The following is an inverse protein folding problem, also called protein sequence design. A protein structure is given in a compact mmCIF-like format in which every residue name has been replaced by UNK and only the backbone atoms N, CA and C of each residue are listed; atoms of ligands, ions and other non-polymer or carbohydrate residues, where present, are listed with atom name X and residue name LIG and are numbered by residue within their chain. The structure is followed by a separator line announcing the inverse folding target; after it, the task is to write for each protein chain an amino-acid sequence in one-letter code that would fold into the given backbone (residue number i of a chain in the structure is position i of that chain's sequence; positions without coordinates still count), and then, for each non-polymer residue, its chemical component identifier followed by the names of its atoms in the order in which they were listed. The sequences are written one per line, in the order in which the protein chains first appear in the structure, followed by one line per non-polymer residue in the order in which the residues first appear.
data_IF_063180637413
#
_entry.id   IF_063180637413
#
_cell.length_a   1.000
_cell.length_b   1.000
_cell.length_c   1.000
_cell.angle_alpha   90.00
_cell.angle_beta   90.00
_cell.angle_gamma   90.00
#
_symmetry.space_group_name_H-M   'P 1'
#
loop_
_entity.id
_entity.type
_entity.pdbx_description
1 polymer ?
#
# COMPACT_ATOMS: atom_id res chain seq x y z
N UNK A 1 -11.25 5.73 8.56
CA UNK A 1 -9.78 5.89 8.77
C UNK A 1 -9.32 4.45 9.76
N UNK A 2 -8.16 3.91 9.17
CA UNK A 2 -7.65 3.10 9.87
C UNK A 2 -6.16 3.15 10.17
N UNK A 3 -5.28 2.71 11.08
CA UNK A 3 -4.22 2.61 11.68
C UNK A 3 -3.39 1.20 11.88
N UNK A 4 -2.27 1.86 11.22
CA UNK A 4 -0.57 0.50 11.35
C UNK A 4 0.34 1.37 12.31
N UNK A 5 1.07 1.11 13.33
CA UNK A 5 2.18 1.22 13.55
C UNK A 5 3.20 -0.03 13.79
N UNK A 6 4.12 -0.14 14.93
CA UNK A 6 4.82 -1.40 15.71
C UNK A 6 3.85 -2.64 15.48
N UNK A 7 2.70 -2.51 15.26
CA UNK A 7 1.38 -3.98 14.82
C UNK A 7 0.82 -3.26 14.11
N UNK A 8 -0.67 -4.08 13.69
CA UNK A 8 -0.08 -5.68 13.60
C UNK A 8 1.00 -5.93 12.59
N UNK A 9 1.56 -7.27 13.35
CA UNK A 9 2.88 -7.86 12.60
C UNK A 9 2.49 -8.92 11.45
N UNK A 10 3.53 -10.06 10.90
CA UNK A 10 2.84 -11.15 10.21
C UNK A 10 2.02 -11.76 10.97
N UNK A 11 0.90 -12.31 10.47
CA UNK A 11 0.30 -12.40 9.36
C UNK A 11 -0.59 -11.35 8.70
N UNK A 12 -0.40 -9.52 9.72
CA UNK A 12 -1.36 -9.23 8.91
C UNK A 12 -0.73 -8.11 7.80
N UNK A 13 -1.41 -7.53 7.09
CA UNK A 13 -0.66 -6.71 5.96
C UNK A 13 -0.02 -5.45 6.72
N UNK A 14 0.77 -4.68 6.66
CA UNK A 14 1.68 -3.26 7.35
C UNK A 14 2.90 -2.97 6.27
N UNK A 15 3.56 -1.86 6.67
CA UNK A 15 4.47 -1.09 6.23
C UNK A 15 5.79 -1.50 6.72
N UNK A 16 5.78 -2.25 6.91
CA UNK A 16 7.28 -2.83 7.58
C UNK A 16 8.30 -2.68 7.02
N UNK A 17 9.95 -2.93 7.06
CA UNK A 17 11.18 -2.58 6.11
C UNK A 17 11.18 -4.13 5.22
N UNK A 18 10.71 -5.36 6.43
CA UNK A 18 10.85 -6.78 5.96
C UNK A 18 9.34 -7.25 5.00
N UNK A 19 8.63 -6.67 4.82
CA UNK A 19 7.54 -6.95 4.17
C UNK A 19 7.61 -7.11 2.32
N UNK A 20 7.32 -8.03 1.79
CA UNK A 20 7.48 -7.24 0.93
C UNK A 20 6.49 -6.36 0.15
N UNK A 21 7.14 -5.74 -1.32
CA UNK A 21 6.31 -4.92 -1.66
C UNK A 21 4.75 -4.76 -1.81
N UNK A 22 4.56 -5.77 -2.50
CA UNK A 22 3.09 -6.66 -3.00
C UNK A 22 1.97 -6.15 -1.27
N UNK A 23 2.96 -6.58 -0.13
CA UNK A 23 2.24 -6.46 1.18
C UNK A 23 1.93 -5.04 1.77
N UNK A 24 3.11 -4.19 1.16
CA UNK A 24 2.89 -2.47 1.39
C UNK A 24 1.33 -2.36 0.85
N UNK A 25 1.58 -2.26 -0.68
CA UNK A 25 0.48 -1.89 -1.73
C UNK A 25 -0.57 -2.70 -1.62
N UNK A 26 -1.10 -3.90 -0.51
CA UNK A 26 -2.13 -4.57 0.00
C UNK A 26 -3.10 -3.27 0.33
N UNK A 27 -2.41 -3.36 1.69
CA UNK A 27 -3.35 -2.43 2.66
C UNK A 27 -4.02 -1.58 2.30
N UNK A 28 -4.19 -0.87 1.27
CA UNK A 28 -4.82 -0.01 0.30
C UNK A 28 -6.13 -0.87 -0.62
N UNK A 29 -5.65 -2.21 -0.85
CA UNK A 29 -6.72 -3.04 -1.43
C UNK A 29 -7.79 -3.37 -0.67
N UNK A 30 -6.91 -3.75 0.94
CA UNK A 30 -7.58 -4.28 2.04
C UNK A 30 -8.74 -3.19 2.62
N UNK A 31 -8.27 -1.59 2.55
CA UNK A 31 -8.53 -0.63 2.78
C UNK A 31 -10.76 -0.65 1.66
N UNK A 32 -9.99 -0.77 0.94
CA UNK A 32 -11.64 -0.92 -0.11
C UNK A 32 -12.22 -1.91 0.27
N UNK A 33 -11.72 -3.33 0.28
CA UNK A 33 -12.68 -4.21 0.73
C UNK A 33 -13.52 -3.83 1.89
N UNK A 34 -12.59 -3.70 2.98
CA UNK A 34 -13.47 -3.05 4.33
C UNK A 34 -14.37 -1.77 4.42
N UNK A 35 -14.46 -1.69 3.23
CA UNK A 35 -14.87 0.29 3.10
C UNK A 35 -14.37 1.31 4.30
N UNK A 36 -13.19 1.08 4.37
CA UNK A 36 -12.25 2.11 4.94
C UNK A 36 -11.72 3.23 3.85
N UNK A 37 -11.84 4.35 4.16
CA UNK A 37 -11.79 5.73 3.13
C UNK A 37 -10.35 6.05 3.09
N UNK A 38 -9.53 5.71 4.30
CA UNK A 38 -8.11 6.19 4.70
C UNK A 38 -7.34 5.37 5.28
N UNK A 39 -6.22 5.87 5.48
CA UNK A 39 -5.13 4.93 6.34
C UNK A 39 -4.28 6.73 6.93
N UNK A 40 -4.37 6.59 8.10
CA UNK A 40 -3.32 6.99 9.37
C UNK A 40 -1.81 6.52 9.91
N UNK A 41 -0.97 7.08 9.35
CA UNK A 41 0.78 6.56 9.96
C UNK A 41 1.07 7.60 10.89
N UNK A 42 1.36 7.23 11.99
CA UNK A 42 2.00 8.23 13.01
C UNK A 42 3.02 8.96 13.05
N UNK A 43 4.24 8.26 12.38
CA UNK A 43 5.45 9.12 12.04
C UNK A 43 5.89 8.94 9.95
N UNK A 44 6.22 9.63 9.70
CA UNK A 44 6.73 9.30 8.43
C UNK A 44 8.37 9.65 8.17
N UNK A 45 9.14 10.57 9.17
CA UNK A 45 10.47 10.64 9.43
C UNK A 45 10.50 10.52 10.61
N UNK A 46 11.69 9.68 10.73
CA UNK A 46 11.77 8.91 12.68
C UNK A 46 13.33 8.25 12.08
N UNK A 47 13.49 7.89 13.51
CA UNK A 47 14.94 6.80 13.48
C UNK A 47 16.33 8.34 13.65
N UNK A 48 17.23 7.19 14.18
CA UNK A 48 18.48 7.97 13.97
C UNK A 48 18.99 7.43 13.11
N UNK A 49 19.26 7.89 11.39
CA UNK A 49 19.76 7.04 11.14
C UNK A 49 21.09 7.78 10.45
N UNK A 50 22.20 7.11 10.76
CA UNK A 50 23.31 7.76 10.00
C UNK A 50 24.50 6.85 8.80
N UNK A 51 25.15 7.44 8.37
CA UNK A 51 26.20 6.36 7.83
C UNK A 51 26.69 4.93 8.45
N UNK A 52 26.84 4.97 9.65
CA UNK A 52 27.37 4.12 10.29
C UNK A 52 26.57 3.44 11.56
N UNK A 53 25.18 4.06 11.53
CA UNK A 53 24.27 3.30 12.90
C UNK A 53 22.62 3.57 12.07
N UNK A 54 21.73 2.23 11.71
CA UNK A 54 20.47 2.56 11.05
C UNK A 54 19.75 1.33 11.70
N UNK A 55 19.12 2.00 13.22
CA UNK A 55 18.56 1.38 14.24
C UNK A 55 17.62 2.42 13.65
N UNK A 56 16.24 1.64 13.14
CA UNK A 56 15.03 1.45 12.87
C UNK A 56 14.42 0.76 13.16
N UNK A 57 14.82 -0.07 13.93
CA UNK A 57 13.71 -1.87 14.32
C UNK A 57 13.10 -2.01 13.05
N UNK A 58 12.01 -2.11 12.92
CA UNK A 58 10.92 -2.77 12.13
C UNK A 58 11.05 -2.25 10.66
N UNK A 59 11.46 -0.51 10.81
CA UNK A 59 11.14 0.54 9.82
C UNK A 59 9.62 1.04 10.04
N UNK A 60 9.37 1.26 11.24
CA UNK A 60 8.09 1.49 11.93
C UNK A 60 8.37 3.28 12.26
N UNK A 61 7.72 4.24 11.82
CA UNK A 61 8.29 5.62 11.88
C UNK A 61 8.83 6.36 11.06
N UNK A 62 9.40 5.37 9.65
CA UNK A 62 10.64 5.49 8.99
C UNK A 62 10.21 5.04 7.68
N UNK A 63 9.69 6.48 6.91
CA UNK A 63 9.35 5.87 5.00
C UNK A 63 9.96 6.86 4.44
N UNK A 64 11.13 7.82 5.27
CA UNK A 64 11.73 8.97 4.21
C UNK A 64 13.24 8.91 4.99
N UNK A 65 14.17 8.76 3.95
CA UNK A 65 15.59 8.82 4.70
C UNK A 65 15.59 9.97 4.18
N UNK A 66 16.72 10.36 5.15
CA UNK A 66 17.92 11.58 4.94
C UNK A 66 18.70 11.68 3.42
N UNK A 67 18.23 12.88 2.70
CA UNK A 67 18.96 12.43 1.28
C UNK A 67 21.04 12.58 1.56
N UNK A 68 21.56 13.39 2.66
CA UNK A 68 22.41 13.69 2.64
C UNK A 68 23.60 12.64 2.95
N UNK A 69 23.18 11.38 3.59
CA UNK A 69 23.67 10.22 3.58
C UNK A 69 24.03 9.66 2.15
N UNK A 70 23.51 9.73 1.09
CA UNK A 70 24.35 9.79 -0.38
C UNK A 70 24.26 11.13 -0.79
N UNK A 71 25.18 12.09 0.33
CA UNK A 71 25.41 13.37 -0.75
C UNK A 71 24.65 14.27 -1.77
N UNK A 72 23.50 14.05 -1.04
CA UNK A 72 22.58 15.33 -1.73
C UNK A 72 21.61 15.89 -0.46
N UNK A 73 20.93 16.87 -1.26
CA UNK A 73 20.35 17.62 0.05
C UNK A 73 18.61 17.63 -0.29
N UNK A 74 17.88 17.34 1.03
CA UNK A 74 16.81 17.34 1.20
C UNK A 74 16.37 15.78 1.58
N UNK A 75 15.49 15.16 0.93
CA UNK A 75 14.76 13.43 1.41
C UNK A 75 14.54 12.60 0.30
N UNK A 76 15.43 11.38 0.69
CA UNK A 76 15.23 10.04 -0.17
C UNK A 76 13.64 9.67 0.20
N UNK A 77 12.41 9.63 -0.84
CA UNK A 77 12.01 8.22 -0.39
C UNK A 77 12.14 7.03 -0.15
N UNK A 78 11.76 6.28 0.69
CA UNK A 78 11.76 4.82 0.84
C UNK A 78 10.91 4.09 -0.28
N UNK A 79 11.60 2.93 -0.68
CA UNK A 79 10.59 1.95 -2.21
C UNK A 79 9.12 2.13 -0.89
N UNK A 80 8.96 1.77 0.35
CA UNK A 80 7.63 1.84 0.88
C UNK A 80 6.70 2.51 0.55
N UNK A 81 7.33 4.05 0.55
CA UNK A 81 6.23 4.79 0.34
C UNK A 81 5.92 5.10 -1.55
N UNK A 82 7.02 4.88 -1.90
CA UNK A 82 6.43 4.09 -3.38
C UNK A 82 5.32 3.54 -3.45
N UNK A 83 5.12 2.38 -2.57
CA UNK A 83 4.49 1.63 -2.99
C UNK A 83 3.00 2.06 -2.27
N UNK A 84 3.04 2.63 -0.83
CA UNK A 84 1.85 3.10 -0.47
C UNK A 84 1.35 3.99 -1.51
N UNK A 85 2.23 4.85 -2.34
CA UNK A 85 1.59 5.67 -3.41
C UNK A 85 1.00 5.41 -4.38
N UNK A 86 1.13 4.17 -4.80
CA UNK A 86 0.64 3.44 -5.95
C UNK A 86 -0.24 2.53 -5.32
N UNK A 87 -0.74 2.26 -4.14
CA UNK A 87 -1.66 1.63 -3.43
C UNK A 87 -2.98 2.56 -3.33
N UNK A 88 -2.47 4.28 -3.55
CA UNK A 88 -3.57 5.07 -3.18
C UNK A 88 -3.91 4.76 -4.27
N UNK A 89 -3.19 5.58 -5.64
CA UNK A 89 -3.46 5.12 -7.18
C UNK A 89 -4.45 3.86 -7.52
N UNK A 90 -4.45 2.94 -6.73
CA UNK A 90 -5.30 1.81 -6.92
C UNK A 90 -6.58 1.90 -6.35
N UNK A 91 -6.35 2.47 -5.29
CA UNK A 91 -7.56 2.75 -4.09
C UNK A 91 -8.77 3.73 -4.99
N UNK A 92 -7.91 4.75 -5.54
CA UNK A 92 -9.00 5.72 -6.48
C UNK A 92 -9.34 5.04 -8.17
N UNK A 93 -8.33 4.12 -8.54
CA UNK A 93 -9.95 3.63 -9.66
C UNK A 93 -10.16 2.16 -8.80
N UNK A 94 -10.56 1.42 -8.17
CA UNK A 94 -11.37 0.59 -7.35
C UNK A 94 -12.53 1.55 -7.02
N UNK A 95 -12.26 2.75 -7.01
CA UNK A 95 -13.47 3.91 -6.56
C UNK A 95 -14.33 4.18 -7.86
N UNK A 96 -13.28 4.51 -8.38
CA UNK A 96 -13.58 4.77 -9.95
C UNK A 96 -14.93 4.08 -10.75
N UNK A 97 -13.99 2.80 -10.65
CA UNK A 97 -14.97 1.58 -11.24
C UNK A 97 -16.13 1.34 -10.32
N UNK A 98 -16.29 1.71 -9.36
CA UNK A 98 -17.90 1.52 -7.89
C UNK A 98 -18.24 2.06 -8.54
N UNK A 99 -18.08 3.53 -8.99
CA UNK A 99 -19.16 4.11 -9.53
C UNK A 99 -19.86 3.91 -10.81
N UNK A 100 -18.55 3.37 -11.92
CA UNK A 100 -19.00 2.66 -13.16
C UNK A 100 -19.75 1.68 -12.82
N UNK A 101 -19.77 1.09 -12.58
CA UNK A 101 -20.24 -1.10 -13.20
C UNK A 101 -20.47 -1.49 -12.10
N UNK A 102 -20.95 -0.42 -10.63
CA UNK A 102 -21.34 -0.92 -9.29
C UNK A 102 -20.10 -1.77 -8.16
N UNK A 103 -20.13 -1.80 -7.22
CA UNK A 103 -19.37 -1.99 -6.00
C UNK A 103 -19.32 -4.03 -6.15
N UNK A 104 -20.49 -4.44 -6.49
CA UNK A 104 -20.58 -6.04 -6.60
C UNK A 104 -19.67 -6.23 -7.42
N UNK A 105 -19.63 -5.82 -9.05
CA UNK A 105 -18.37 -6.05 -9.86
C UNK A 105 -16.88 -6.09 -9.46
N UNK A 106 -16.59 -4.96 -8.64
CA UNK A 106 -15.92 -4.41 -8.21
C UNK A 106 -14.87 -5.99 -7.02
N UNK A 107 -15.76 -6.09 -6.31
CA UNK A 107 -15.22 -6.95 -5.53
C UNK A 107 -15.18 -8.56 -5.94
N UNK A 108 -15.49 -8.52 -6.92
CA UNK A 108 -15.16 -10.11 -7.63
C UNK A 108 -13.57 -9.94 -7.84
N UNK A 109 -13.04 -8.75 -8.38
CA UNK A 109 -11.94 -8.19 -8.79
C UNK A 109 -10.59 -8.59 -7.84
N UNK A 110 -11.34 -7.71 -6.30
CA UNK A 110 -10.87 -7.57 -4.71
C UNK A 110 -10.36 -9.20 -4.60
N UNK A 111 -11.37 -9.62 -4.36
CA UNK A 111 -11.28 -11.02 -3.96
C UNK A 111 -10.83 -12.15 -4.34
N UNK A 112 -9.72 -11.50 -5.60
CA UNK A 112 -8.64 -12.40 -6.05
C UNK A 112 -7.24 -11.66 -5.55
N UNK A 113 -7.75 -10.91 -5.05
CA UNK A 113 -6.26 -9.95 -3.84
C UNK A 113 -6.25 -10.43 -2.91
N UNK A 114 -7.35 -10.24 -2.26
CA UNK A 114 -7.54 -10.55 -0.84
C UNK A 114 -8.73 -10.63 -0.79
N UNK A 115 -9.45 -11.55 0.04
CA UNK A 115 -10.43 -12.44 0.94
C UNK A 115 -10.69 -12.12 2.09
N UNK A 116 -9.64 -11.34 2.44
CA UNK A 116 -9.95 -11.20 4.13
C UNK A 116 -8.35 -10.55 4.86
N UNK A 117 -8.29 -10.11 6.02
CA UNK A 117 -7.49 -9.71 6.76
C UNK A 117 -6.36 -10.52 7.13
N UNK A 118 -6.31 -11.95 6.58
CA UNK A 118 -4.92 -12.59 6.86
C UNK A 118 -5.49 -13.32 5.49
N UNK A 119 -6.09 -13.77 4.65
CA UNK A 119 -6.02 -14.13 3.47
C UNK A 119 -6.19 -13.16 1.97
N UNK A 120 -4.46 -13.26 2.02
CA UNK A 120 -4.19 -12.10 0.44
C UNK A 120 -2.93 -12.97 -0.30
N UNK A 121 -2.78 -12.72 -1.52
CA UNK A 121 -1.86 -12.84 -2.42
C UNK A 121 -0.82 -12.14 -1.67
N UNK A 122 1.02 -13.19 -2.48
CA UNK A 122 1.99 -12.78 -2.19
C UNK A 122 2.37 -12.21 -3.58
N UNK A 123 1.73 -12.82 -4.29
CA UNK A 123 2.36 -13.00 -6.16
C UNK A 123 1.85 -11.46 -6.33
N UNK A 124 3.02 -10.24 -6.78
CA UNK A 124 2.57 -9.53 -7.60
C UNK A 124 1.70 -9.68 -8.81
N UNK A 125 1.93 -10.35 -9.30
CA UNK A 125 1.52 -10.63 -10.72
C UNK A 125 -0.01 -11.16 -10.75
N UNK A 126 -0.85 -11.05 -9.71
CA UNK A 126 -1.77 -11.52 -9.21
C UNK A 126 -2.23 -9.69 -9.01
N UNK A 127 -1.63 -9.18 -8.30
CA UNK A 127 -1.77 -8.08 -7.57
C UNK A 127 -2.14 -7.20 -9.60
N UNK A 128 -1.26 -6.93 -9.97
CA UNK A 128 -0.92 -6.44 -11.32
C UNK A 128 -2.22 -6.82 -12.16
N UNK A 129 -2.12 -8.51 -12.17
CA UNK A 129 -3.47 -8.75 -13.12
C UNK A 129 -4.91 -7.64 -13.19
N UNK A 130 -4.81 -8.07 -11.76
CA UNK A 130 -6.65 -7.77 -10.96
C UNK A 130 -6.74 -5.85 -10.96
N UNK A 131 -5.39 -4.92 -11.36
CA UNK A 131 -5.50 -4.24 -11.37
C UNK A 131 -5.82 -3.68 -12.63
N UNK A 132 -4.69 -4.55 -13.79
CA UNK A 132 -5.44 -4.31 -15.01
C UNK A 132 -7.22 -4.66 -15.51
N UNK A 133 -7.66 -5.38 -14.45
CA UNK A 133 -9.01 -5.95 -14.99
C UNK A 133 -10.06 -4.69 -14.92
N UNK A 134 -9.52 -3.61 -13.41
CA UNK A 134 -10.23 -2.64 -12.86
C UNK A 134 -10.06 -1.52 -13.85
N UNK A 135 -9.24 -1.20 -14.78
CA UNK A 135 -8.67 -0.26 -15.74
C UNK A 135 -9.93 -0.69 -16.66
N UNK A 136 -9.51 -1.84 -17.47
CA UNK A 136 -10.36 -2.51 -18.08
C UNK A 136 -11.86 -1.90 -17.93
N UNK A 137 -12.38 -2.07 -16.97
CA UNK A 137 -13.22 -2.23 -16.76
C UNK A 137 -14.32 -0.42 -16.56
N UNK A 138 -13.20 0.50 -16.08
CA UNK A 138 -13.41 2.35 -16.32
C UNK A 138 -13.51 2.41 -18.15
N UNK A 139 -12.32 1.70 -18.44
CA UNK A 139 -12.18 1.93 -19.93
C UNK A 139 -13.59 1.89 -21.16
N UNK A 140 -13.92 0.64 -20.67
CA UNK A 140 -14.94 0.18 -21.06
C UNK A 140 -16.68 0.93 -20.96
N UNK A 141 -16.23 1.53 -19.65
CA UNK A 141 -17.70 2.38 -19.40
C UNK A 141 -17.62 3.44 -19.03
N UNK A 142 -16.30 4.58 -19.44
CA UNK A 142 -16.12 6.19 -19.78
C UNK A 142 -16.82 6.69 -21.17
N UNK A 143 -17.98 6.15 -21.56
CA UNK A 143 -18.55 6.93 -22.54
C UNK A 143 -19.63 8.07 -22.55
#
# INVERSE_FOLDING_TARGET
WWYVCCAPEVPYANYFTFYQGVIVRLLSWQQYFNDVDGVLYYRTFGGQISKYHFDIGNGDGVLQYEARLWGRTGYAPSWRLLQIRDGFDDFDYLRMAEELVGREAVMKVVTKVSSGMLKYTEDYRVLEAARDEIVQMILDNQK
#
